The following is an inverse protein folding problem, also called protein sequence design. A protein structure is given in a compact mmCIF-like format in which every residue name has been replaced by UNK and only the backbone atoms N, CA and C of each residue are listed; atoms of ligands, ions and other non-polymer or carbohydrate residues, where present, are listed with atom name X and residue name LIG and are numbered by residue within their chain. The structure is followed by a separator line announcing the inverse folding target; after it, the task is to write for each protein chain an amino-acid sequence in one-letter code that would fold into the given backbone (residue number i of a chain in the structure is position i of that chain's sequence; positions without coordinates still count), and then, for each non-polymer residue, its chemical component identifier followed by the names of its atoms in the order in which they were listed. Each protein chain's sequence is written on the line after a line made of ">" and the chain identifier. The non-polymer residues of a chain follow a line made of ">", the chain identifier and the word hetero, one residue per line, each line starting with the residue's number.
data_IF_998542751566
#
_entry.id   IF_998542751566
#
_cell.length_a   1.000
_cell.length_b   1.000
_cell.length_c   1.000
_cell.angle_alpha   90.00
_cell.angle_beta   90.00
_cell.angle_gamma   90.00
#
_symmetry.space_group_name_H-M   'P 1'
#
loop_
_entity.id
_entity.type
_entity.pdbx_description
1 polymer ?
#
# COMPACT_ATOMS: atom_id res chain seq x y z
N UNK A 1 -75.81 11.75 61.16
CA UNK A 1 -75.48 10.66 60.02
C UNK A 1 -77.21 11.64 58.95
N UNK A 2 -78.12 11.34 59.47
CA UNK A 2 -79.56 11.62 59.07
C UNK A 2 -79.82 13.03 58.03
N UNK A 3 -79.25 14.21 58.59
CA UNK A 3 -78.82 15.78 58.04
C UNK A 3 -78.21 15.80 56.81
N UNK A 4 -77.22 14.47 56.79
CA UNK A 4 -76.08 14.45 55.26
C UNK A 4 -76.92 14.03 54.07
N UNK A 5 -77.74 13.28 54.02
CA UNK A 5 -78.39 12.94 52.88
C UNK A 5 -79.24 13.52 52.14
N UNK A 6 -79.48 14.74 52.63
CA UNK A 6 -80.34 15.61 51.87
C UNK A 6 -79.42 17.12 51.13
N UNK A 7 -78.12 17.05 51.46
CA UNK A 7 -77.24 17.61 51.06
C UNK A 7 -76.33 16.87 50.07
N UNK A 8 -76.08 15.81 50.07
CA UNK A 8 -75.43 14.59 49.41
C UNK A 8 -75.94 13.40 48.86
N UNK A 9 -76.72 13.00 48.01
CA UNK A 9 -77.03 11.80 48.07
C UNK A 9 -75.85 10.70 47.86
N UNK A 10 -76.41 9.46 49.07
CA UNK A 10 -75.94 8.62 48.58
C UNK A 10 -74.78 8.44 50.01
N UNK A 11 -74.51 9.96 50.85
CA UNK A 11 -73.85 10.01 51.94
C UNK A 11 -73.71 8.88 53.20
N UNK A 12 -74.95 8.29 53.37
CA UNK A 12 -75.30 7.02 54.14
C UNK A 12 -74.54 5.89 54.00
N UNK A 13 -74.30 5.53 52.69
CA UNK A 13 -73.64 4.25 51.84
C UNK A 13 -72.28 4.42 51.75
N UNK A 14 -71.52 5.50 52.53
CA UNK A 14 -70.35 5.44 52.52
C UNK A 14 -69.28 4.15 53.99
N UNK A 15 -68.85 4.05 53.46
CA UNK A 15 -67.84 2.83 54.07
C UNK A 15 -67.27 3.44 55.25
N UNK A 16 -67.80 3.96 56.48
CA UNK A 16 -66.80 4.19 57.84
C UNK A 16 -65.88 3.23 58.04
N UNK A 17 -64.64 3.59 57.64
CA UNK A 17 -63.36 2.93 57.97
C UNK A 17 -63.56 3.52 59.35
N UNK A 18 -63.17 2.00 60.18
CA UNK A 18 -63.33 2.26 61.51
C UNK A 18 -61.50 2.20 61.99
N UNK A 19 -60.96 2.69 61.94
CA UNK A 19 -59.59 2.73 61.92
C UNK A 19 -59.60 1.90 63.76
N UNK A 20 -58.42 0.71 63.64
CA UNK A 20 -58.33 0.53 64.85
C UNK A 20 -57.00 1.51 65.33
N UNK A 21 -56.91 2.31 66.44
CA UNK A 21 -56.30 3.17 67.30
C UNK A 21 -54.89 2.38 67.67
N UNK A 22 -54.67 1.46 67.61
CA UNK A 22 -53.68 0.58 67.97
C UNK A 22 -52.53 0.22 66.64
N UNK A 23 -53.35 0.27 65.61
CA UNK A 23 -52.31 0.31 63.94
C UNK A 23 -52.31 1.61 63.57
N UNK A 24 -50.93 1.86 63.75
CA UNK A 24 -50.42 3.07 62.68
C UNK A 24 -50.80 2.33 61.56
N UNK A 25 -51.64 3.53 60.71
CA UNK A 25 -52.21 3.17 59.07
C UNK A 25 -51.50 3.46 58.19
N UNK A 26 -50.77 2.13 57.22
CA UNK A 26 -49.94 2.56 56.28
C UNK A 26 -49.98 3.83 55.39
N UNK A 27 -48.90 4.16 55.37
CA UNK A 27 -48.42 5.67 54.79
C UNK A 27 -48.56 5.26 53.39
N UNK A 28 -48.49 5.97 52.31
CA UNK A 28 -48.87 6.07 50.52
C UNK A 28 -47.07 5.27 50.33
N UNK A 29 -46.04 5.57 51.26
CA UNK A 29 -44.62 4.64 50.83
C UNK A 29 -44.53 3.67 51.21
N UNK A 30 -45.61 2.96 52.56
CA UNK A 30 -45.90 1.45 52.47
C UNK A 30 -46.56 1.07 51.89
N UNK A 31 -47.45 1.30 51.37
CA UNK A 31 -48.28 0.77 50.12
C UNK A 31 -47.62 0.60 48.63
N UNK A 32 -46.80 1.28 48.86
CA UNK A 32 -45.48 1.23 47.14
C UNK A 32 -44.57 0.09 47.41
N UNK A 33 -44.70 -0.45 48.35
CA UNK A 33 -43.65 -1.43 48.87
C UNK A 33 -42.22 -0.79 48.56
N UNK A 34 -41.50 -0.63 49.64
CA UNK A 34 -40.36 -0.19 49.75
C UNK A 34 -39.54 -1.57 49.59
N UNK A 35 -40.50 -2.83 49.48
CA UNK A 35 -39.31 -4.13 49.24
C UNK A 35 -39.34 -4.51 48.19
N UNK A 36 -40.55 -4.28 47.05
CA UNK A 36 -40.45 -3.94 45.39
C UNK A 36 -39.09 -3.09 44.75
N UNK A 37 -39.47 -2.32 44.94
CA UNK A 37 -38.05 -1.19 44.83
C UNK A 37 -36.91 -1.47 44.89
N UNK A 38 -36.24 -1.65 45.76
CA UNK A 38 -35.22 -2.14 46.41
C UNK A 38 -34.56 -3.31 45.26
N UNK A 39 -35.65 -3.90 45.11
CA UNK A 39 -35.38 -5.35 44.62
C UNK A 39 -35.56 -5.02 42.93
N UNK A 40 -35.70 -4.05 42.28
CA UNK A 40 -35.41 -3.57 41.14
C UNK A 40 -34.35 -2.56 40.68
N UNK A 41 -33.48 -1.93 42.13
CA UNK A 41 -32.60 -0.90 41.99
C UNK A 41 -31.21 -1.93 42.07
N UNK A 42 -31.22 -2.56 42.27
CA UNK A 42 -29.62 -4.16 42.00
C UNK A 42 -29.85 -4.28 40.94
N UNK A 43 -29.78 -3.78 39.54
CA UNK A 43 -28.96 -3.94 38.60
C UNK A 43 -27.87 -4.15 39.26
N UNK A 44 -27.43 -5.52 39.80
CA UNK A 44 -25.98 -5.93 40.03
C UNK A 44 -24.73 -5.29 39.09
N UNK A 45 -24.24 -4.59 39.31
CA UNK A 45 -23.27 -4.15 39.00
C UNK A 45 -22.44 -4.60 38.34
N UNK A 46 -21.56 -5.27 37.45
CA UNK A 46 -20.64 -6.30 37.27
C UNK A 46 -19.38 -5.40 38.48
N UNK A 47 -18.92 -6.78 39.49
CA UNK A 47 -17.62 -6.13 39.94
C UNK A 47 -16.31 -5.88 39.13
N UNK A 48 -15.79 -4.90 39.56
CA UNK A 48 -14.43 -4.51 38.62
C UNK A 48 -13.60 -5.95 38.48
N UNK A 49 -13.62 -6.68 38.68
CA UNK A 49 -12.12 -7.51 38.02
C UNK A 49 -13.27 -8.72 37.20
N UNK A 50 -14.90 -8.90 37.32
CA UNK A 50 -15.73 -9.32 36.21
C UNK A 50 -15.65 -8.39 34.81
N UNK A 51 -15.44 -7.21 35.11
CA UNK A 51 -15.51 -6.42 33.79
C UNK A 51 -14.05 -6.68 33.07
N UNK A 52 -13.13 -6.68 33.73
CA UNK A 52 -11.68 -6.95 32.87
C UNK A 52 -11.92 -7.88 32.45
N UNK A 53 -12.16 -9.11 33.36
CA UNK A 53 -12.53 -10.45 32.71
C UNK A 53 -12.84 -10.86 31.35
N UNK A 54 -13.86 -10.00 30.98
CA UNK A 54 -14.89 -10.14 29.94
C UNK A 54 -14.14 -9.18 28.97
N UNK A 55 -13.11 -8.13 29.38
CA UNK A 55 -12.57 -7.05 28.48
C UNK A 55 -11.28 -8.24 27.96
N UNK A 56 -10.37 -9.34 28.74
CA UNK A 56 -9.57 -9.41 28.31
C UNK A 56 -10.27 -11.08 27.59
N UNK A 57 -10.86 -11.18 27.81
CA UNK A 57 -11.53 -12.28 26.64
C UNK A 57 -12.41 -11.80 25.63
N UNK A 58 -12.79 -10.72 25.31
CA UNK A 58 -12.97 -10.24 24.39
C UNK A 58 -12.11 -9.69 23.29
N UNK A 59 -10.80 -9.12 23.68
CA UNK A 59 -9.54 -8.76 23.31
C UNK A 59 -9.15 -10.27 22.67
N UNK A 60 -9.24 -11.37 23.40
CA UNK A 60 -8.47 -12.35 23.25
C UNK A 60 -9.27 -12.87 21.60
N UNK A 61 -10.47 -13.35 21.85
CA UNK A 61 -11.91 -13.63 21.03
C UNK A 61 -11.77 -12.81 19.65
N UNK A 62 -11.92 -10.96 19.77
CA UNK A 62 -11.48 -10.54 18.80
C UNK A 62 -10.24 -10.75 17.85
N UNK A 63 -8.82 -10.66 18.99
CA UNK A 63 -7.65 -10.89 17.83
C UNK A 63 -7.64 -12.51 17.06
N UNK A 64 -7.60 -13.34 17.81
CA UNK A 64 -8.06 -14.73 16.87
C UNK A 64 -8.57 -14.60 16.07
N UNK A 65 -9.90 -14.21 15.96
CA UNK A 65 -10.72 -14.29 14.92
C UNK A 65 -10.65 -13.47 13.85
N UNK A 66 -10.09 -12.07 14.45
CA UNK A 66 -9.45 -10.95 12.88
C UNK A 66 -8.42 -11.80 12.10
N UNK A 67 -6.83 -12.33 13.21
CA UNK A 67 -6.21 -13.01 12.48
C UNK A 67 -6.63 -14.24 11.55
N UNK A 68 -8.04 -14.85 12.59
CA UNK A 68 -8.09 -16.20 11.07
C UNK A 68 -8.70 -15.75 10.49
N UNK A 69 -9.64 -14.58 9.99
CA UNK A 69 -10.12 -14.02 9.12
C UNK A 69 -9.08 -13.49 7.85
N UNK A 70 -8.01 -13.14 8.19
CA UNK A 70 -7.02 -12.59 7.90
C UNK A 70 -6.57 -13.57 6.83
N UNK A 71 -5.95 -14.77 7.54
CA UNK A 71 -5.04 -16.16 7.49
C UNK A 71 -5.88 -16.45 6.19
N UNK A 72 -7.48 -16.02 6.16
CA UNK A 72 -8.41 -16.87 5.03
C UNK A 72 -8.22 -15.53 3.29
N UNK A 73 -7.13 -14.92 3.60
CA UNK A 73 -7.29 -13.66 2.59
C UNK A 73 -8.44 -12.64 2.67
N UNK A 74 -9.40 -12.81 3.50
CA UNK A 74 -10.67 -12.19 3.18
C UNK A 74 -10.65 -10.75 3.38
N UNK A 75 -9.70 -9.87 4.42
CA UNK A 75 -8.92 -8.31 4.15
C UNK A 75 -8.40 -8.03 3.22
N UNK A 76 -7.62 -9.40 2.56
CA UNK A 76 -6.77 -8.82 1.42
C UNK A 76 -6.95 -7.14 0.71
N UNK A 77 -8.13 -7.45 -0.15
CA UNK A 77 -8.33 -6.39 -0.98
C UNK A 77 -8.68 -5.06 0.14
N UNK A 78 -9.14 -4.66 1.43
CA UNK A 78 -9.64 -3.75 2.13
C UNK A 78 -7.91 -3.39 2.51
N UNK A 79 -7.00 -4.19 3.06
CA UNK A 79 -5.63 -3.90 3.46
C UNK A 79 -4.73 -3.27 2.31
N UNK A 80 -5.10 -3.78 1.07
CA UNK A 80 -4.51 -3.13 -0.03
C UNK A 80 -5.07 -1.69 -0.37
N UNK A 81 -6.05 -1.69 -0.65
CA UNK A 81 -6.63 -0.31 -0.96
C UNK A 81 -6.29 0.60 0.12
N UNK A 82 -6.17 0.59 1.68
CA UNK A 82 -5.48 0.78 2.84
C UNK A 82 -4.34 1.14 2.60
N UNK A 83 -3.28 0.51 2.33
CA UNK A 83 -2.04 0.65 1.77
C UNK A 83 -2.09 2.41 0.68
N UNK A 84 -2.31 2.00 -0.40
CA UNK A 84 -2.46 3.00 -1.38
C UNK A 84 -2.90 4.10 -0.68
N UNK A 85 -4.37 4.75 -0.29
CA UNK A 85 -4.62 5.63 0.60
C UNK A 85 -3.29 5.86 1.56
N UNK A 86 -2.73 5.17 2.55
CA UNK A 86 -1.80 5.58 3.02
C UNK A 86 -0.71 6.07 2.24
N UNK A 87 -0.28 5.56 1.41
CA UNK A 87 1.02 5.87 0.33
C UNK A 87 0.75 6.94 -0.27
N UNK A 88 -0.90 7.42 -0.47
CA UNK A 88 -1.07 8.84 -0.90
C UNK A 88 -1.20 9.75 -0.24
N UNK A 89 -1.16 9.61 1.18
CA UNK A 89 -1.40 10.89 2.19
C UNK A 89 0.09 11.17 2.58
N UNK A 90 1.40 10.46 2.43
CA UNK A 90 2.64 10.51 2.43
C UNK A 90 2.73 11.89 1.71
N UNK A 91 4.32 12.67 2.82
CA UNK A 91 4.55 14.36 1.95
C UNK A 91 4.95 13.62 0.59
N UNK A 92 4.99 14.64 -0.27
CA UNK A 92 5.61 14.38 -1.50
C UNK A 92 6.85 14.75 -1.22
N UNK A 93 7.78 13.43 -1.76
CA UNK A 93 8.87 13.29 -2.01
C UNK A 93 9.99 14.31 -3.40
N UNK A 94 11.18 15.24 -3.06
CA UNK A 94 11.75 16.14 -3.54
C UNK A 94 12.29 14.78 -4.88
N UNK A 95 11.91 15.56 -6.61
CA UNK A 95 12.22 15.35 -7.15
C UNK A 95 13.65 14.46 -7.50
N UNK A 96 14.39 13.57 -7.82
CA UNK A 96 15.22 13.00 -8.06
C UNK A 96 16.55 13.07 -9.37
N UNK A 97 17.20 13.86 -9.26
CA UNK A 97 17.96 14.85 -10.27
C UNK A 97 19.22 13.57 -10.58
N UNK A 98 19.15 12.17 -10.24
CA UNK A 98 19.97 11.77 -11.00
C UNK A 98 19.51 10.93 -12.05
N UNK A 99 17.92 11.46 -12.02
CA UNK A 99 17.29 10.59 -13.24
C UNK A 99 16.92 11.54 -14.40
N UNK A 100 17.03 11.15 -15.56
CA UNK A 100 16.03 12.51 -16.51
C UNK A 100 15.28 10.71 -17.41
N UNK A 101 13.93 11.49 -18.14
CA UNK A 101 13.10 10.99 -18.64
C UNK A 101 13.26 11.43 -20.18
N UNK A 102 13.81 11.06 -21.27
CA UNK A 102 13.55 11.14 -22.67
C UNK A 102 12.44 10.55 -23.27
N UNK A 103 11.18 11.33 -22.79
CA UNK A 103 9.91 10.76 -23.25
C UNK A 103 9.61 11.06 -25.05
N UNK A 104 8.89 10.17 -25.89
CA UNK A 104 8.28 9.91 -26.77
C UNK A 104 6.54 10.29 -26.74
N UNK A 105 6.00 11.76 -26.76
CA UNK A 105 4.76 12.02 -27.19
C UNK A 105 4.39 12.16 -27.98
N UNK A 106 2.57 11.59 -28.24
CA UNK A 106 1.90 11.92 -29.46
C UNK A 106 2.62 12.54 -30.78
N UNK A 107 3.26 14.26 -30.57
CA UNK A 107 3.38 15.08 -30.83
C UNK A 107 5.05 14.44 -31.73
N UNK A 108 5.98 13.50 -30.76
CA UNK A 108 6.94 13.04 -31.32
C UNK A 108 6.27 11.96 -32.40
N UNK A 109 5.69 11.14 -32.13
CA UNK A 109 4.81 9.98 -33.31
C UNK A 109 4.68 10.44 -34.36
N UNK A 110 3.81 11.76 -34.50
CA UNK A 110 3.60 12.63 -35.58
C UNK A 110 4.43 12.30 -36.42
N UNK A 111 5.36 12.96 -35.67
CA UNK A 111 6.60 13.48 -36.55
C UNK A 111 7.78 12.62 -37.37
N UNK A 112 7.83 11.20 -36.18
CA UNK A 112 8.99 10.51 -36.45
C UNK A 112 8.26 8.92 -36.81
N UNK A 113 7.08 8.83 -36.53
CA UNK A 113 6.44 7.37 -36.67
C UNK A 113 6.12 6.34 -35.52
N UNK A 114 5.42 5.71 -35.81
CA UNK A 114 5.40 4.45 -34.78
C UNK A 114 5.17 3.49 -35.30
N UNK A 115 6.21 2.56 -34.72
CA UNK A 115 6.91 2.36 -34.03
C UNK A 115 8.36 3.73 -34.57
N UNK A 116 9.48 3.22 -33.63
CA UNK A 116 10.29 4.75 -33.78
C UNK A 116 11.43 4.08 -34.64
N UNK A 117 11.72 4.43 -36.02
CA UNK A 117 13.16 4.29 -36.45
C UNK A 117 14.34 3.90 -36.05
N UNK A 118 15.09 2.74 -36.36
CA UNK A 118 16.19 2.49 -35.76
C UNK A 118 17.31 3.73 -35.94
N UNK A 119 16.86 4.66 -36.77
CA UNK A 119 17.98 6.09 -37.03
C UNK A 119 17.55 6.43 -36.02
N UNK A 120 16.30 7.04 -35.84
CA UNK A 120 15.86 8.16 -34.48
C UNK A 120 16.47 7.43 -33.27
N UNK A 121 16.43 6.32 -32.96
CA UNK A 121 17.01 5.38 -31.60
C UNK A 121 18.67 6.06 -31.92
N UNK A 122 18.92 5.87 -32.47
CA UNK A 122 20.73 5.72 -32.77
C UNK A 122 20.98 6.97 -32.80
N UNK A 123 20.10 7.70 -33.16
CA UNK A 123 20.20 9.60 -33.21
C UNK A 123 20.16 10.20 -31.59
N UNK A 124 19.27 9.44 -30.94
CA UNK A 124 18.90 9.79 -29.70
C UNK A 124 20.09 9.06 -28.82
N UNK A 125 20.11 7.95 -28.68
CA UNK A 125 21.46 7.75 -27.96
C UNK A 125 22.70 8.20 -28.49
N UNK A 126 23.04 8.19 -29.64
CA UNK A 126 24.38 9.16 -29.65
C UNK A 126 24.13 10.35 -28.79
N UNK A 127 23.21 11.43 -29.30
CA UNK A 127 23.28 12.71 -28.41
C UNK A 127 23.05 12.29 -26.36
N UNK A 128 22.53 11.35 -26.26
CA UNK A 128 22.55 11.21 -24.61
C UNK A 128 24.31 10.19 -24.59
N UNK A 129 24.75 9.77 -25.11
CA UNK A 129 25.99 9.51 -24.83
C UNK A 129 27.39 10.72 -24.97
N UNK A 130 26.98 11.47 -26.43
CA UNK A 130 27.81 12.79 -26.57
C UNK A 130 27.43 13.53 -25.44
N UNK A 131 26.34 13.99 -24.67
CA UNK A 131 26.19 14.62 -23.21
C UNK A 131 26.36 14.38 -21.73
N UNK A 132 27.13 12.85 -22.16
CA UNK A 132 28.17 11.92 -20.70
C UNK A 132 26.67 11.56 -19.90
N UNK A 133 25.61 10.61 -20.64
CA UNK A 133 24.76 10.06 -19.74
C UNK A 133 25.28 8.79 -19.48
N UNK A 134 25.42 8.63 -18.25
CA UNK A 134 26.33 7.65 -17.27
C UNK A 134 25.63 6.37 -17.53
N UNK A 135 24.21 6.19 -17.71
CA UNK A 135 23.56 5.49 -17.80
C UNK A 135 22.35 5.42 -19.19
N UNK A 136 21.81 4.87 -20.00
CA UNK A 136 20.92 5.06 -21.16
C UNK A 136 20.08 3.52 -20.73
N UNK A 137 18.97 4.39 -20.48
CA UNK A 137 18.14 2.94 -20.28
C UNK A 137 16.84 2.64 -21.48
N UNK A 138 17.08 2.06 -22.37
CA UNK A 138 16.26 2.03 -23.85
C UNK A 138 15.03 1.30 -22.99
N UNK A 139 13.90 2.13 -23.17
CA UNK A 139 12.36 1.42 -22.83
C UNK A 139 11.53 1.43 -23.43
N UNK A 140 11.90 1.17 -25.20
CA UNK A 140 11.54 0.28 -26.42
C UNK A 140 11.80 -0.66 -26.61
N UNK A 141 10.79 -1.68 -26.90
CA UNK A 141 11.43 -2.77 -27.47
C UNK A 141 11.60 -3.02 -28.73
N UNK A 142 12.75 -3.73 -29.22
CA UNK A 142 13.16 -4.04 -30.63
C UNK A 142 13.80 -4.93 -30.90
N UNK A 143 12.83 -6.45 -30.97
CA UNK A 143 13.34 -7.41 -31.23
C UNK A 143 13.36 -7.76 -32.48
N UNK A 144 13.00 -7.07 -33.44
CA UNK A 144 14.09 -6.99 -35.02
C UNK A 144 14.16 -5.87 -35.17
N UNK A 145 15.27 -5.96 -36.07
CA UNK A 145 15.88 -4.74 -37.62
C UNK A 145 14.66 -3.76 -37.57
N UNK A 146 14.79 -2.03 -37.77
CA UNK A 146 13.79 -1.70 -38.13
C UNK A 146 14.15 -0.15 -38.91
N UNK A 147 13.90 -0.75 -40.37
CA UNK A 147 14.68 0.30 -41.63
C UNK A 147 14.19 2.04 -41.22
N UNK A 148 14.77 2.94 -41.21
CA UNK A 148 16.34 3.30 -41.89
C UNK A 148 16.76 3.21 -40.45
N UNK A 149 18.00 2.63 -40.27
CA UNK A 149 19.11 3.17 -39.48
C UNK A 149 19.77 2.11 -38.53
N UNK A 150 19.45 0.52 -39.12
CA UNK A 150 19.33 -0.84 -38.14
C UNK A 150 20.89 -0.92 -38.22
N UNK A 151 21.66 -0.51 -39.15
CA UNK A 151 22.98 -0.43 -38.79
C UNK A 151 24.11 0.45 -37.71
N UNK A 152 23.33 1.77 -37.57
CA UNK A 152 24.09 2.55 -36.75
C UNK A 152 23.80 2.40 -35.38
N UNK A 153 21.84 1.84 -35.34
CA UNK A 153 21.02 1.70 -34.05
C UNK A 153 22.29 0.39 -33.18
N UNK A 154 22.67 -0.85 -34.09
CA UNK A 154 23.11 -2.45 -33.98
C UNK A 154 24.91 -1.55 -33.36
N UNK A 155 25.98 -0.63 -33.89
CA UNK A 155 27.06 -0.37 -33.19
C UNK A 155 26.92 0.49 -31.97
N UNK A 156 25.60 1.19 -31.95
CA UNK A 156 25.63 1.80 -30.53
C UNK A 156 25.23 0.39 -29.66
N UNK A 157 24.28 -0.34 -29.67
CA UNK A 157 23.97 -1.83 -28.92
C UNK A 157 25.96 -2.57 -28.67
N UNK A 158 26.46 -2.30 -29.75
CA UNK A 158 27.69 -3.25 -29.67
C UNK A 158 28.64 -2.32 -28.57
N UNK A 159 29.03 -1.15 -29.47
CA UNK A 159 30.06 0.17 -28.74
C UNK A 159 29.65 0.67 -27.46
N UNK A 160 28.43 0.92 -27.19
CA UNK A 160 28.15 2.36 -26.47
C UNK A 160 27.80 1.28 -25.26
N UNK A 161 28.86 1.25 -23.86
CA UNK A 161 28.99 0.33 -22.82
C UNK A 161 27.58 0.96 -21.83
N UNK A 162 27.59 2.06 -21.84
CA UNK A 162 26.34 3.34 -21.37
C UNK A 162 25.18 2.67 -21.64
N UNK A 163 24.91 1.76 -22.68
CA UNK A 163 23.05 1.56 -23.43
C UNK A 163 22.78 0.05 -23.04
N UNK A 164 21.88 -0.19 -21.92
CA UNK A 164 20.89 -0.84 -21.41
C UNK A 164 19.74 -0.98 -22.41
N UNK A 165 19.60 -2.49 -22.84
CA UNK A 165 18.40 -2.69 -23.48
C UNK A 165 17.22 -3.47 -23.17
N UNK A 166 16.24 -3.64 -23.49
CA UNK A 166 15.20 -4.61 -23.08
C UNK A 166 14.31 -5.82 -23.58
N UNK A 167 14.19 -6.33 -22.96
CA UNK A 167 13.30 -7.85 -22.87
C UNK A 167 11.84 -7.90 -22.47
N UNK A 168 11.22 -8.64 -22.75
CA UNK A 168 10.42 -9.16 -21.26
C UNK A 168 9.89 -10.88 -21.63
N UNK A 169 10.16 -11.15 -20.55
CA UNK A 169 9.35 -13.16 -20.18
C UNK A 169 8.03 -13.29 -20.63
N UNK A 170 8.30 -14.42 -20.61
CA UNK A 170 6.68 -15.31 -20.65
C UNK A 170 6.04 -15.28 -19.47
N UNK A 171 5.13 -14.20 -19.48
CA UNK A 171 3.50 -14.35 -18.19
C UNK A 171 3.32 -15.91 -18.11
N UNK A 172 3.51 -16.22 -16.89
CA UNK A 172 2.99 -17.60 -16.48
C UNK A 172 1.42 -17.76 -16.66
N UNK A 173 0.60 -16.48 -15.99
CA UNK A 173 -0.55 -16.22 -16.26
C UNK A 173 -1.08 -15.93 -17.64
N UNK A 174 -0.26 -15.57 -18.48
CA UNK A 174 -0.84 -15.22 -19.98
C UNK A 174 -0.26 -16.59 -21.04
N UNK A 175 -0.54 -17.73 -20.90
CA UNK A 175 0.04 -18.57 -21.94
C UNK A 175 0.22 -18.13 -23.29
N UNK A 176 -0.74 -17.27 -24.06
CA UNK A 176 -0.55 -17.06 -25.39
C UNK A 176 0.64 -15.60 -25.74
N UNK A 177 0.78 -15.40 -24.42
CA UNK A 177 2.06 -14.09 -24.23
C UNK A 177 3.66 -14.50 -24.17
N UNK A 178 3.99 -15.23 -25.28
CA UNK A 178 5.54 -15.99 -25.30
C UNK A 178 6.66 -14.88 -24.89
N UNK A 179 6.32 -13.71 -23.87
CA UNK A 179 7.70 -12.73 -24.16
C UNK A 179 8.20 -11.95 -25.34
N UNK A 180 8.64 -10.83 -24.99
CA UNK A 180 9.86 -10.42 -26.35
C UNK A 180 10.88 -10.44 -26.68
N UNK A 181 11.40 -10.65 -27.48
CA UNK A 181 12.81 -10.97 -27.93
C UNK A 181 13.71 -9.48 -27.61
N UNK A 182 14.92 -10.03 -26.91
CA UNK A 182 15.74 -9.10 -27.22
C UNK A 182 16.43 -7.92 -28.46
N UNK A 183 16.76 -6.89 -28.34
CA UNK A 183 17.80 -6.80 -29.50
C UNK A 183 19.00 -7.60 -29.99
N UNK A 184 18.72 -7.93 -31.18
CA UNK A 184 19.68 -8.90 -31.49
C UNK A 184 21.31 -8.35 -31.69
N UNK A 185 21.34 -7.46 -31.62
CA UNK A 185 22.83 -6.32 -31.54
C UNK A 185 23.29 -6.34 -29.66
N UNK A 186 22.25 -6.85 -28.93
CA UNK A 186 22.54 -6.31 -27.81
C UNK A 186 23.49 -7.43 -26.54
N UNK A 187 24.09 -6.96 -25.87
CA UNK A 187 25.09 -8.35 -25.16
C UNK A 187 24.10 -8.39 -23.88
N UNK A 188 24.23 -9.57 -23.46
CA UNK A 188 23.71 -10.27 -22.71
C UNK A 188 23.35 -9.39 -21.09
N UNK A 189 24.43 -9.00 -20.52
CA UNK A 189 25.03 -8.31 -19.65
C UNK A 189 24.12 -7.06 -19.81
N UNK A 190 24.13 -6.28 -20.42
CA UNK A 190 23.36 -4.84 -21.14
C UNK A 190 21.70 -5.24 -21.21
N UNK A 191 21.37 -6.03 -21.35
CA UNK A 191 20.04 -6.40 -21.06
C UNK A 191 19.45 -6.74 -19.60
N UNK A 192 18.32 -5.63 -19.77
CA UNK A 192 17.08 -5.84 -18.52
C UNK A 192 15.77 -6.46 -19.02
N UNK A 193 15.15 -7.13 -17.92
CA UNK A 193 13.69 -7.38 -18.52
C UNK A 193 12.73 -6.56 -17.80
N UNK A 194 11.72 -5.79 -18.91
CA UNK A 194 10.45 -4.84 -18.70
C UNK A 194 9.30 -5.33 -17.59
N UNK A 195 9.52 -6.86 -17.06
CA UNK A 195 8.17 -7.56 -16.49
C UNK A 195 8.07 -7.09 -15.11
N UNK A 196 6.37 -6.97 -14.91
CA UNK A 196 5.82 -5.97 -13.88
C UNK A 196 5.53 -7.39 -13.47
N UNK A 197 5.42 -7.00 -11.59
CA UNK A 197 4.17 -8.05 -10.91
C UNK A 197 3.08 -6.97 -10.28
N UNK A 198 1.58 -7.36 -11.03
CA UNK A 198 0.62 -6.71 -11.23
C UNK A 198 -0.14 -7.54 -10.08
N UNK A 199 -0.34 -6.96 -9.02
CA UNK A 199 -1.70 -7.31 -7.67
C UNK A 199 -2.75 -8.10 -8.39
N UNK A 200 -3.88 -8.88 -7.59
CA UNK A 200 -4.85 -9.03 -7.67
C UNK A 200 -5.83 -8.36 -8.37
N UNK A 201 -5.75 -6.78 -7.90
CA UNK A 201 -6.44 -5.96 -8.64
C UNK A 201 -6.32 -5.02 -9.40
N UNK A 202 -4.82 -5.82 -9.86
CA UNK A 202 -4.91 -4.83 -11.58
C UNK A 202 -3.50 -3.57 -11.18
N UNK A 203 -3.36 -3.30 -9.60
CA UNK A 203 -2.54 -2.34 -9.29
C UNK A 203 -0.76 -2.52 -8.76
N UNK A 204 0.03 -1.88 -9.60
CA UNK A 204 1.47 -2.26 -9.07
C UNK A 204 1.98 -1.75 -8.01
N UNK A 205 2.20 -2.76 -6.76
CA UNK A 205 2.87 -2.12 -5.40
C UNK A 205 4.01 -2.79 -5.28
N UNK A 206 4.24 -3.78 -5.58
CA UNK A 206 5.73 -4.41 -5.96
C UNK A 206 6.59 -4.23 -6.89
N UNK A 207 7.71 -4.39 -6.92
CA UNK A 207 9.09 -3.96 -7.35
C UNK A 207 10.14 -5.37 -7.73
N UNK A 208 9.64 -6.59 -9.05
CA UNK A 208 10.45 -7.19 -9.28
C UNK A 208 12.40 -6.93 -9.82
N UNK A 209 12.88 -7.22 -8.82
CA UNK A 209 14.36 -6.96 -9.30
C UNK A 209 15.00 -7.89 -9.75
N UNK A 210 15.07 -9.24 -9.93
CA UNK A 210 15.46 -10.04 -10.41
C UNK A 210 14.71 -11.05 -10.47
N UNK A 211 14.68 -12.45 -11.60
CA UNK A 211 13.94 -13.65 -11.57
C UNK A 211 14.97 -14.37 -12.17
N UNK A 212 14.58 -15.68 -12.27
CA UNK A 212 15.54 -16.75 -12.89
C UNK A 212 14.95 -16.83 -14.61
N UNK A 213 15.33 -16.36 -15.81
CA UNK A 213 14.93 -16.90 -16.31
C UNK A 213 14.68 -18.44 -16.68
N UNK A 214 13.60 -18.68 -17.12
CA UNK A 214 13.35 -20.44 -18.22
C UNK A 214 14.42 -20.19 -19.17
N UNK A 215 15.24 -21.83 -19.14
CA UNK A 215 15.66 -22.05 -20.84
C UNK A 215 14.87 -21.47 -21.60
N UNK A 216 13.22 -21.82 -21.93
CA UNK A 216 12.66 -21.57 -22.95
C UNK A 216 12.13 -20.27 -23.05
N UNK A 217 12.53 -19.12 -22.07
CA UNK A 217 11.90 -17.86 -22.49
C UNK A 217 13.28 -17.17 -23.44
N UNK A 218 12.22 -15.97 -24.23
CA UNK A 218 12.90 -15.36 -25.20
C UNK A 218 13.71 -14.37 -24.31
N UNK A 219 13.74 -13.62 -22.87
CA UNK A 219 14.64 -12.94 -22.43
C UNK A 219 15.20 -14.00 -21.26
N UNK A 220 16.51 -13.75 -21.97
CA UNK A 220 17.22 -14.12 -20.80
C UNK A 220 18.32 -14.05 -20.23
N UNK A 221 17.91 -12.64 -18.96
CA UNK A 221 18.15 -11.91 -18.20
C UNK A 221 17.76 -12.00 -17.02
N UNK A 222 18.46 -11.97 -15.76
CA UNK A 222 17.91 -12.12 -14.52
C UNK A 222 18.06 -10.79 -13.81
N UNK A 223 17.96 -10.12 -14.17
CA UNK A 223 17.84 -8.42 -13.89
C UNK A 223 16.49 -7.82 -15.12
N UNK A 224 15.88 -6.67 -13.97
CA UNK A 224 15.05 -5.81 -14.34
C UNK A 224 15.63 -4.96 -15.05
N UNK A 225 15.30 -4.07 -16.15
CA UNK A 225 15.60 -2.92 -16.79
C UNK A 225 15.89 -1.95 -15.37
N UNK A 226 14.72 -1.84 -14.51
CA UNK A 226 15.33 -0.49 -13.88
C UNK A 226 16.12 -1.16 -12.93
N UNK A 227 16.86 -2.49 -12.51
CA UNK A 227 17.64 -3.01 -11.22
C UNK A 227 18.90 -2.94 -12.19
N UNK A 228 19.14 -2.98 -13.51
CA UNK A 228 20.34 -3.13 -14.39
C UNK A 228 20.26 -1.67 -14.37
N UNK A 229 20.00 -0.72 -14.78
CA UNK A 229 20.36 0.68 -15.09
C UNK A 229 20.62 1.52 -13.87
N UNK A 230 19.98 1.07 -12.04
CA UNK A 230 20.17 1.41 -11.15
C UNK A 230 21.80 1.01 -10.84
N UNK A 231 22.00 -0.59 -11.18
CA UNK A 231 23.78 -1.13 -10.85
C UNK A 231 24.57 -0.50 -11.90
N UNK A 232 24.42 -0.32 -12.68
CA UNK A 232 25.32 -0.25 -13.75
C UNK A 232 25.30 1.48 -13.56
N UNK A 233 24.88 2.04 -13.07
CA UNK A 233 25.04 3.54 -12.46
C UNK A 233 25.87 3.68 -10.93
N UNK A 234 25.53 2.53 -10.36
CA UNK A 234 26.05 2.68 -8.82
C UNK A 234 27.67 1.98 -8.62
N UNK A 235 28.08 1.11 -10.26
CA UNK A 235 28.87 0.02 -10.21
C UNK A 235 29.85 1.52 -10.62
N UNK A 236 30.01 2.14 -11.17
CA UNK A 236 30.80 3.40 -11.67
C UNK A 236 30.52 4.16 -10.81
N UNK A 237 30.14 4.17 -9.44
CA UNK A 237 30.27 5.20 -7.99
C UNK A 237 31.09 3.92 -7.19
N UNK A 238 31.42 2.56 -7.90
CA UNK A 238 32.44 1.77 -6.68
C UNK A 238 31.19 0.82 -5.90
N UNK A 239 29.88 1.00 -6.26
CA UNK A 239 29.06 0.35 -5.27
C UNK A 239 28.34 -0.71 -6.12
N UNK A 240 28.69 -2.29 -5.62
CA UNK A 240 28.57 -3.29 -5.82
C UNK A 240 27.57 -3.74 -5.28
N UNK A 241 26.37 -4.89 -5.62
CA UNK A 241 26.04 -5.85 -4.76
C UNK A 241 26.03 -6.63 -4.13
N UNK A 242 25.96 -6.93 -2.94
CA UNK A 242 26.70 -7.99 -1.90
C UNK A 242 25.31 -8.74 -1.28
N UNK A 243 25.77 -10.22 -1.80
CA UNK A 243 24.86 -11.10 -0.84
C UNK A 243 25.10 -11.10 0.92
N UNK A 244 24.10 -11.35 1.30
CA UNK A 244 23.73 -11.18 2.89
C UNK A 244 22.75 -12.72 3.31
N UNK A 245 23.15 -12.97 4.50
CA UNK A 245 22.22 -14.37 4.82
C UNK A 245 20.60 -14.46 4.82
N UNK A 246 20.01 -15.00 4.66
CA UNK A 246 18.36 -15.11 4.76
C UNK A 246 18.10 -14.48 3.07
N UNK A 247 18.36 -14.55 2.27
CA UNK A 247 18.11 -14.22 0.90
C UNK A 247 18.18 -12.69 0.80
N UNK A 248 18.83 -12.26 1.25
CA UNK A 248 18.90 -10.47 1.56
C UNK A 248 20.42 -10.24 0.37
N UNK A 249 20.22 -8.77 -0.09
CA UNK A 249 20.81 -7.96 -0.88
C UNK A 249 21.78 -7.13 -0.42
N UNK A 250 22.60 -6.76 0.36
CA UNK A 250 23.39 -5.33 0.43
C UNK A 250 23.24 -4.54 -0.46
N UNK A 251 23.68 -3.44 -0.86
CA UNK A 251 24.12 -2.08 -1.49
C UNK A 251 24.18 -0.75 -0.91
N UNK A 252 25.09 -0.90 -0.66
CA UNK A 252 25.70 0.71 -0.46
C UNK A 252 25.18 0.88 0.67
N UNK A 253 24.19 1.76 1.68
CA UNK A 253 23.60 2.27 2.60
C UNK A 253 22.53 1.09 3.15
N UNK A 254 21.99 0.26 1.67
CA UNK A 254 20.90 -0.60 2.35
C UNK A 254 20.83 -1.94 2.37
N UNK A 255 20.17 -2.25 2.87
CA UNK A 255 19.48 -3.70 2.51
C UNK A 255 18.07 -3.94 2.28
N UNK A 256 18.15 -4.83 0.88
CA UNK A 256 16.96 -5.28 0.39
C UNK A 256 16.43 -6.58 0.58
N UNK A 257 15.53 -6.96 1.18
CA UNK A 257 15.09 -8.21 1.29
C UNK A 257 13.11 -8.49 0.98
N UNK A 258 13.62 -9.79 0.72
CA UNK A 258 12.66 -10.16 -0.29
C UNK A 258 11.55 -10.06 0.48
N UNK A 259 10.28 -10.16 -0.27
CA UNK A 259 8.64 -10.71 0.34
C UNK A 259 8.48 -12.16 -0.42
N UNK A 260 8.07 -12.67 1.12
CA UNK A 260 7.93 -14.31 0.45
C UNK A 260 5.94 -14.50 1.04
N UNK A 261 5.42 -16.13 0.33
CA UNK A 261 4.33 -16.34 0.27
C UNK A 261 3.46 -15.59 0.86
N UNK A 262 3.67 -15.75 2.21
CA UNK A 262 2.15 -14.95 3.27
C UNK A 262 3.04 -14.42 4.14
N UNK A 263 3.41 -12.74 3.62
CA UNK A 263 4.07 -11.59 4.47
C UNK A 263 2.29 -10.98 3.94
N UNK A 264 2.55 -9.53 5.14
CA UNK A 264 1.74 -8.54 5.45
C UNK A 264 -0.11 -9.22 4.81
N UNK A 265 -0.42 -8.22 4.32
CA UNK A 265 -1.99 -8.38 3.37
C UNK A 265 -1.89 -9.59 2.73
N UNK A 266 -0.75 -9.95 2.01
CA UNK A 266 -0.93 -11.09 1.11
C UNK A 266 -1.49 -11.86 0.95
N UNK A 267 -1.93 -12.55 0.50
CA UNK A 267 -1.90 -14.17 0.94
C UNK A 267 -2.25 -14.76 -0.42
N UNK A 268 -1.47 -16.34 -0.46
CA UNK A 268 -0.89 -16.93 -1.62
C UNK A 268 -0.58 -16.09 -2.95
N UNK A 269 0.90 -15.13 -2.31
CA UNK A 269 1.21 -14.31 -3.05
C UNK A 269 2.13 -14.98 -3.95
N UNK A 270 2.34 -14.96 -5.40
CA UNK A 270 3.44 -15.15 -6.31
C UNK A 270 4.70 -15.17 -6.09
N UNK A 271 5.49 -15.24 -5.33
CA UNK A 271 6.35 -14.54 -4.56
C UNK A 271 7.82 -14.95 -5.22
N UNK A 272 7.82 -15.71 -6.74
CA UNK A 272 8.90 -16.02 -7.31
C UNK A 272 9.75 -14.55 -7.81
N UNK A 273 11.05 -15.14 -7.84
CA UNK A 273 12.20 -13.89 -8.27
C UNK A 273 12.54 -12.71 -6.86
N UNK A 274 13.06 -12.08 -6.45
CA UNK A 274 13.68 -11.09 -5.85
C UNK A 274 12.38 -9.98 -5.83
N UNK A 275 11.33 -9.63 -4.98
CA UNK A 275 10.25 -9.06 -4.96
C UNK A 275 10.52 -8.15 -3.61
N UNK A 276 10.76 -6.81 -3.90
CA UNK A 276 10.33 -5.91 -3.05
C UNK A 276 8.85 -4.90 -2.72
N UNK A 277 8.52 -4.66 -1.60
CA UNK A 277 7.48 -3.07 -1.63
C UNK A 277 8.01 -2.46 -2.44
N UNK A 278 7.15 -1.34 -3.60
CA UNK A 278 7.72 -0.44 -4.40
C UNK A 278 7.25 1.17 -3.07
N UNK A 279 7.99 1.70 -2.83
CA UNK A 279 7.90 3.10 -2.14
C UNK A 279 8.18 4.19 -3.18
N UNK A 280 6.96 4.33 -3.67
CA UNK A 280 6.79 5.56 -4.19
C UNK A 280 7.14 6.72 -4.01
N UNK A 281 7.87 7.57 -5.26
CA UNK A 281 8.35 8.93 -4.20
C UNK A 281 7.33 10.00 -4.67
N UNK A 282 6.73 10.51 -5.61
CA UNK A 282 5.60 11.22 -6.14
C UNK A 282 4.69 10.87 -7.34
N UNK A 283 3.76 10.57 -7.30
CA UNK A 283 2.88 10.43 -8.83
C UNK A 283 3.15 11.66 -9.78
N UNK A 284 3.31 12.69 -9.64
CA UNK A 284 3.49 13.87 -10.60
C UNK A 284 5.35 14.10 -10.40
N UNK A 285 6.01 14.38 -11.19
CA UNK A 285 7.03 15.42 -11.60
C UNK A 285 8.47 14.99 -10.42
N UNK A 286 8.55 13.74 -10.07
CA UNK A 286 9.36 12.95 -9.49
C UNK A 286 10.87 12.94 -10.38
N UNK A 287 10.90 13.29 -11.79
CA UNK A 287 11.69 13.19 -12.62
C UNK A 287 11.63 13.98 -13.51
N UNK A 288 12.92 14.85 -14.08
CA UNK A 288 12.94 15.48 -14.92
C UNK A 288 12.23 14.84 -16.37
N UNK A 289 11.97 15.50 -17.33
CA UNK A 289 11.26 15.04 -18.76
C UNK A 289 11.99 16.06 -19.37
N UNK A 290 12.22 15.22 -21.02
CA UNK A 290 11.97 16.15 -21.69
C UNK A 290 11.84 15.27 -23.43
N UNK A 291 11.26 16.19 -24.16
CA UNK A 291 10.70 15.23 -25.27
C UNK A 291 12.09 14.42 -26.22
N UNK A 292 11.64 13.72 -27.24
CA UNK A 292 12.43 12.97 -27.96
C UNK A 292 12.88 13.86 -29.14
N UNK A 293 11.60 14.90 -29.57
CA UNK A 293 12.29 15.57 -30.77
C UNK A 293 13.03 16.97 -30.25
N UNK A 294 12.67 17.55 -28.76
CA UNK A 294 13.84 18.52 -28.13
C UNK A 294 15.19 18.07 -28.12
N UNK A 295 15.56 16.28 -27.65
CA UNK A 295 17.02 15.59 -27.42
C UNK A 295 17.56 15.87 -28.87
N UNK A 296 16.71 15.55 -29.96
CA UNK A 296 17.10 15.94 -31.55
C UNK A 296 17.74 16.99 -32.13
N UNK A 297 16.91 17.82 -31.61
CA UNK A 297 17.04 19.41 -31.98
C UNK A 297 18.05 20.19 -31.21
N UNK A 298 18.53 19.43 -30.19
CA UNK A 298 19.94 19.80 -29.42
C UNK A 298 19.04 21.19 -28.37
N UNK A 299 18.04 20.88 -28.24
CA UNK A 299 17.12 22.29 -27.49
C UNK A 299 17.45 21.67 -25.82
N UNK A 300 17.51 20.66 -25.14
CA UNK A 300 17.80 20.21 -24.24
C UNK A 300 19.18 20.21 -23.21
N UNK A 301 19.34 21.29 -22.65
CA UNK A 301 20.28 21.49 -21.59
C UNK A 301 21.31 19.86 -21.36
N UNK A 302 22.56 20.20 -21.70
CA UNK A 302 23.25 19.22 -21.87
C UNK A 302 23.70 18.71 -20.58
N UNK A 303 24.28 19.92 -19.18
CA UNK A 303 24.18 19.77 -17.91
C UNK A 303 23.06 18.94 -17.13
N UNK A 304 21.68 18.90 -17.82
CA UNK A 304 20.79 17.74 -17.72
C UNK A 304 20.56 16.23 -17.53
N UNK A 305 21.67 16.33 -18.78
CA UNK A 305 22.07 14.95 -19.39
C UNK A 305 23.21 13.83 -18.35
N UNK A 306 24.29 15.02 -18.23
CA UNK A 306 25.55 14.53 -17.92
C UNK A 306 25.69 13.89 -16.50
N UNK A 307 26.49 12.56 -16.55
CA UNK A 307 26.61 12.13 -15.15
C UNK A 307 24.57 11.46 -14.35
N UNK A 308 24.19 10.93 -15.14
CA UNK A 308 22.83 10.93 -15.12
C UNK A 308 22.12 9.57 -15.60
N UNK A 309 21.38 8.39 -15.17
CA UNK A 309 20.63 7.71 -15.45
C UNK A 309 19.49 8.16 -16.41
N UNK A 310 19.35 8.00 -17.71
CA UNK A 310 18.57 8.71 -18.55
C UNK A 310 17.94 7.35 -19.74
N UNK A 311 16.31 7.53 -18.51
CA UNK A 311 15.35 6.78 -19.47
C UNK A 311 15.09 7.40 -20.99
N UNK A 312 14.64 6.30 -21.73
CA UNK A 312 14.17 6.48 -22.86
C UNK A 312 12.96 5.96 -23.29
N UNK A 313 11.72 6.46 -23.25
CA UNK A 313 10.53 5.49 -23.72
C UNK A 313 9.09 6.51 -23.94
N UNK A 314 8.06 5.29 -24.05
CA UNK A 314 6.92 6.19 -24.73
C UNK A 314 6.08 6.31 -23.93
N UNK A 315 5.67 7.37 -23.62
CA UNK A 315 4.58 8.50 -22.44
C UNK A 315 2.92 9.03 -23.41
N UNK A 316 2.93 9.02 -25.10
CA UNK A 316 1.80 8.41 -25.65
C UNK A 316 0.99 7.83 -25.28
N UNK A 317 -0.24 8.44 -25.22
CA UNK A 317 -1.28 7.15 -24.65
C UNK A 317 -1.86 6.70 -25.57
N UNK A 318 -1.73 5.62 -26.38
CA UNK A 318 -1.39 4.47 -27.24
C UNK A 318 -2.89 3.51 -26.99
N UNK A 319 -3.18 3.05 -28.05
CA UNK A 319 -4.44 1.85 -27.90
C UNK A 319 -3.87 0.67 -27.01
N UNK A 320 -2.40 0.17 -27.60
CA UNK A 320 -2.26 -0.97 -26.66
C UNK A 320 -0.71 -0.46 -25.76
N UNK A 321 -1.21 0.55 -25.12
CA UNK A 321 0.06 1.39 -24.18
C UNK A 321 0.31 0.27 -22.88
N UNK A 322 1.52 0.49 -22.92
CA UNK A 322 2.18 0.16 -21.55
C UNK A 322 1.59 1.03 -20.35
N UNK A 323 0.58 1.14 -20.17
CA UNK A 323 -0.21 1.80 -18.88
C UNK A 323 -0.46 0.90 -17.85
N UNK A 324 0.00 1.20 -16.45
CA UNK A 324 -0.21 0.78 -15.82
C UNK A 324 -1.26 1.42 -14.39
N UNK A 325 -1.96 0.65 -13.13
CA UNK A 325 -2.80 1.02 -12.40
C UNK A 325 -1.49 1.21 -11.28
N UNK A 326 -1.24 2.38 -10.85
CA UNK A 326 -0.48 2.40 -9.51
C UNK A 326 -1.69 2.89 -8.10
N UNK A 327 -0.91 2.67 -6.69
CA UNK A 327 -1.47 3.63 -5.65
C UNK A 327 -2.22 5.01 -5.97
N UNK A 328 -1.50 5.59 -7.00
CA UNK A 328 -1.90 6.96 -7.70
C UNK A 328 -3.18 7.15 -8.23
N UNK A 329 -3.08 6.21 -8.92
CA UNK A 329 -4.75 6.01 -10.57
C UNK A 329 -5.19 6.18 -9.51
N UNK A 330 -6.01 5.80 -8.35
CA UNK A 330 -7.26 6.26 -7.76
C UNK A 330 -7.49 7.84 -7.31
N UNK A 331 -6.27 8.32 -7.26
CA UNK A 331 -6.18 9.79 -6.11
C UNK A 331 -6.82 10.80 -7.35
N UNK A 332 -6.97 10.97 -8.82
CA UNK A 332 -7.15 11.70 -9.20
C UNK A 332 -8.29 11.14 -10.49
N UNK A 333 -8.78 12.28 -10.66
CA UNK A 333 -10.08 12.02 -11.99
C UNK A 333 -9.80 12.98 -13.20
N UNK A 334 -9.70 12.50 -14.35
CA UNK A 334 -9.81 10.85 -14.61
C UNK A 334 -8.93 10.29 -13.84
N UNK A 335 -9.46 8.77 -14.07
CA UNK A 335 -8.00 7.52 -13.25
C UNK A 335 -6.52 7.72 -14.14
N UNK A 336 -5.32 8.26 -13.74
CA UNK A 336 -4.86 8.87 -14.39
C UNK A 336 -3.13 7.20 -14.48
N UNK A 337 -3.48 6.25 -15.22
CA UNK A 337 -2.52 5.55 -15.48
C UNK A 337 -0.91 5.79 -15.59
N UNK A 338 0.10 5.14 -15.13
CA UNK A 338 1.09 5.22 -14.86
C UNK A 338 1.99 4.95 -16.49
N UNK A 339 2.99 5.75 -17.32
CA UNK A 339 3.48 4.91 -18.35
C UNK A 339 4.84 3.98 -17.66
N UNK A 340 4.78 2.94 -18.25
CA UNK A 340 5.73 2.04 -18.01
C UNK A 340 6.95 2.26 -17.85
N UNK A 341 7.63 3.41 -18.58
CA UNK A 341 8.47 3.79 -18.46
C UNK A 341 8.79 4.84 -17.21
N UNK A 342 7.76 5.14 -16.69
CA UNK A 342 7.69 5.99 -15.38
C UNK A 342 7.90 5.41 -14.05
N UNK A 343 7.18 4.00 -14.32
CA UNK A 343 7.51 3.30 -13.29
C UNK A 343 8.87 2.28 -13.29
N UNK A 344 9.58 2.35 -13.94
CA UNK A 344 10.84 1.99 -14.35
C UNK A 344 11.81 3.00 -13.55
N UNK A 345 11.32 4.14 -13.75
CA UNK A 345 12.60 5.10 -13.33
C UNK A 345 11.73 4.97 -12.07
N UNK A 346 10.65 4.95 -11.25
CA UNK A 346 10.57 5.18 -10.11
C UNK A 346 11.13 3.72 -9.26
N UNK A 347 11.43 2.58 -9.58
CA UNK A 347 11.92 1.08 -9.34
C UNK A 347 13.12 1.62 -9.30
N UNK A 348 14.01 2.29 -10.13
CA UNK A 348 15.38 2.69 -10.03
C UNK A 348 15.76 4.09 -9.06
N UNK A 349 14.92 5.33 -9.19
CA UNK A 349 14.87 6.04 -7.71
C UNK A 349 14.62 5.48 -6.62
N UNK A 350 14.32 4.28 -6.36
CA UNK A 350 14.29 3.78 -5.49
C UNK A 350 15.45 2.56 -5.01
N UNK A 351 16.39 2.35 -5.24
CA UNK A 351 17.40 1.53 -5.97
C UNK A 351 18.10 2.78 -5.20
N UNK A 352 18.71 3.53 -6.11
CA UNK A 352 19.74 4.70 -5.95
C UNK A 352 19.46 5.03 -4.89
N UNK A 353 18.63 6.40 -4.56
CA UNK A 353 18.16 6.31 -3.64
C UNK A 353 18.13 5.87 -2.08
N UNK A 354 17.74 4.22 -1.83
CA UNK A 354 18.19 3.67 -0.45
C UNK A 354 19.74 3.04 -0.69
N UNK A 355 20.02 2.87 -2.10
CA UNK A 355 21.92 2.42 -2.21
C UNK A 355 22.68 3.89 -1.55
N UNK A 356 22.49 5.22 -2.05
CA UNK A 356 23.22 6.41 -1.73
C UNK A 356 22.98 7.05 -0.61
N UNK A 357 21.20 7.34 -0.39
CA UNK A 357 20.86 8.41 0.35
C UNK A 357 20.46 7.96 1.20
N UNK A 358 20.36 6.37 1.96
CA UNK A 358 19.93 5.74 2.59
C UNK A 358 18.12 6.32 2.60
N UNK A 359 17.89 5.91 1.69
CA UNK A 359 16.66 6.42 1.34
C UNK A 359 15.24 5.00 1.90
N UNK A 360 14.55 4.96 2.91
CA UNK A 360 13.63 4.18 3.38
C UNK A 360 13.17 3.23 2.77
N UNK A 361 13.01 1.97 2.89
CA UNK A 361 12.47 0.59 2.13
C UNK A 361 11.37 0.15 2.83
N UNK A 362 10.51 -0.10 2.23
CA UNK A 362 8.59 -0.48 2.89
C UNK A 362 9.21 -1.87 3.03
N UNK A 363 8.96 -2.22 4.46
CA UNK A 363 9.02 -3.44 4.55
C UNK A 363 7.96 -3.91 5.10
N UNK A 364 7.52 -4.56 5.15
CA UNK A 364 6.50 -5.66 5.91
C UNK A 364 6.98 -6.20 7.75
N UNK A 365 5.81 -5.86 8.42
CA UNK A 365 6.76 -6.97 9.39
C UNK A 365 6.22 -8.28 9.97
N UNK A 366 6.97 -8.76 10.76
CA UNK A 366 6.85 -10.10 10.63
C UNK A 366 5.24 -10.99 11.26
N UNK A 367 5.00 -12.11 10.96
CA UNK A 367 3.44 -11.89 11.48
C UNK A 367 3.63 -12.43 12.93
N UNK A 368 4.51 -12.71 13.53
CA UNK A 368 3.93 -12.27 15.34
C UNK A 368 3.77 -11.04 15.70
N UNK A 369 4.67 -9.88 15.12
CA UNK A 369 4.50 -8.59 15.24
C UNK A 369 3.53 -8.03 14.77
N UNK A 370 2.72 -8.79 13.66
CA UNK A 370 1.46 -8.40 13.51
C UNK A 370 -0.10 -8.78 14.48
N UNK A 371 0.54 -9.94 14.92
CA UNK A 371 -0.38 -10.52 16.11
C UNK A 371 -0.21 -9.64 17.28
N UNK A 372 0.55 -9.45 17.98
CA UNK A 372 1.13 -8.76 18.68
C UNK A 372 0.37 -7.01 18.16
N UNK A 373 0.48 -6.38 16.55
CA UNK A 373 -0.17 -5.43 16.53
C UNK A 373 -1.68 -5.44 16.69
N UNK A 374 -2.21 -6.27 15.79
CA UNK A 374 -4.09 -6.20 16.38
C UNK A 374 -4.19 -6.60 17.67
N UNK A 375 -3.59 -7.99 18.71
CA UNK A 375 -3.95 -7.82 20.14
C UNK A 375 -3.89 -6.79 20.47
N UNK A 376 -2.73 -6.04 20.43
CA UNK A 376 -3.18 -4.29 20.89
C UNK A 376 -4.63 -3.47 20.94
N UNK A 377 -4.57 -3.69 19.08
CA UNK A 377 -5.42 -2.61 19.13
C UNK A 377 -6.62 -3.71 19.53
N UNK A 378 -7.25 -4.61 19.52
CA UNK A 378 -8.14 -5.29 20.44
C UNK A 378 -7.92 -4.87 21.75
N UNK A 379 -6.93 -4.72 22.59
CA UNK A 379 -7.05 -4.37 23.98
C UNK A 379 -7.00 -2.59 24.16
N UNK A 380 -7.09 -2.13 23.20
CA UNK A 380 -7.74 -0.51 23.19
C UNK A 380 -9.12 -0.98 22.95
N UNK A 381 -9.74 -1.67 21.96
CA UNK A 381 -11.27 -1.39 22.33
C UNK A 381 -12.22 -2.03 23.17
N UNK A 382 -11.53 -3.12 24.09
CA UNK A 382 -12.01 -3.33 25.45
C UNK A 382 -11.61 -2.86 26.45
N UNK A 383 -10.72 -1.80 26.63
CA UNK A 383 -10.61 -0.26 28.03
C UNK A 383 -11.23 0.65 27.82
N UNK A 384 -11.81 0.96 26.04
CA UNK A 384 -12.80 1.75 25.94
C UNK A 384 -13.97 1.30 26.55
N UNK A 385 -14.69 0.08 26.21
CA UNK A 385 -15.75 -0.54 26.71
C UNK A 385 -16.07 -0.49 28.02
N UNK A 386 -14.38 -0.78 28.93
CA UNK A 386 -14.62 -0.96 30.70
C UNK A 386 -14.85 0.29 31.39
N UNK A 387 -14.13 1.31 30.37
CA UNK A 387 -13.49 2.82 31.03
C UNK A 387 -15.22 3.41 30.29
N UNK A 388 -15.72 3.09 29.53
CA UNK A 388 -16.99 4.29 29.26
C UNK A 388 -18.28 4.01 30.08
N UNK A 389 -18.70 5.15 30.71
CA UNK A 389 -19.77 5.05 31.64
C UNK A 389 -21.04 5.17 30.53
N UNK A 390 -21.29 5.79 29.30
CA UNK A 390 -22.41 6.16 28.67
C UNK A 390 -21.63 5.36 27.02
N UNK A 391 -22.76 4.86 26.42
CA UNK A 391 -22.65 4.70 24.75
C UNK A 391 -21.92 5.86 23.92
N UNK A 392 -22.16 7.03 24.24
CA UNK A 392 -21.48 7.85 23.39
C UNK A 392 -20.14 8.35 23.50
N UNK A 393 -19.81 8.07 24.78
CA UNK A 393 -17.77 8.13 25.11
C UNK A 393 -17.80 6.95 24.37
N UNK A 394 -17.77 5.90 24.65
CA UNK A 394 -17.35 4.68 24.05
C UNK A 394 -17.31 4.75 22.23
N UNK A 395 -18.53 5.23 22.26
CA UNK A 395 -18.28 5.81 20.40
C UNK A 395 -17.24 7.12 20.28
N UNK A 396 -17.25 7.70 21.25
CA UNK A 396 -16.13 9.26 20.90
C UNK A 396 -14.70 8.28 21.30
N UNK A 397 -14.63 7.68 22.43
CA UNK A 397 -13.48 6.98 22.62
C UNK A 397 -12.68 6.08 21.40
N UNK A 398 -13.73 5.62 20.85
CA UNK A 398 -13.30 4.80 19.38
C UNK A 398 -13.26 5.31 18.61
N UNK A 399 -13.51 6.40 17.82
CA UNK A 399 -13.04 7.44 16.74
C UNK A 399 -11.83 7.99 16.95
N UNK A 400 -11.99 8.68 18.13
CA UNK A 400 -10.58 9.26 18.22
C UNK A 400 -9.20 8.10 18.67
N UNK A 401 -9.44 6.87 19.61
CA UNK A 401 -8.13 5.77 19.27
C UNK A 401 -8.39 5.88 17.81
N UNK A 402 -9.41 4.81 16.87
CA UNK A 402 -9.22 5.17 15.58
C UNK A 402 -8.37 5.46 14.69
N UNK A 403 -8.85 7.38 15.04
CA UNK A 403 -8.01 8.40 14.46
C UNK A 403 -5.94 7.88 14.72
N UNK A 404 -5.93 8.17 16.03
CA UNK A 404 -4.61 7.99 16.35
C UNK A 404 -3.83 6.76 15.82
N UNK A 405 -4.72 5.82 16.39
CA UNK A 405 -4.38 4.14 15.62
C UNK A 405 -3.55 4.46 13.96
N UNK A 406 -4.34 4.87 13.07
CA UNK A 406 -4.64 5.01 11.67
C UNK A 406 -3.35 6.24 11.46
N UNK A 407 -3.46 7.01 12.10
CA UNK A 407 -2.48 8.07 12.47
C UNK A 407 -0.74 7.35 12.98
N UNK A 408 -0.62 6.21 13.76
CA UNK A 408 0.35 5.34 14.26
C UNK A 408 0.75 4.82 13.20
N UNK A 409 0.09 4.28 12.32
CA UNK A 409 0.13 3.12 10.63
C UNK A 409 0.63 3.71 9.86
N UNK A 410 0.33 5.18 9.99
CA UNK A 410 0.39 6.34 8.54
C UNK A 410 1.87 6.83 9.16
N UNK A 411 2.36 6.97 10.55
CA UNK A 411 3.91 7.66 10.47
C UNK A 411 4.59 6.33 10.37
N UNK A 412 4.42 5.11 10.66
CA UNK A 412 5.08 3.96 10.52
C UNK A 412 5.32 3.87 8.86
N UNK A 413 4.45 3.92 8.33
CA UNK A 413 4.32 3.59 6.36
C UNK A 413 5.77 4.35 6.26
N UNK A 414 5.88 5.72 6.76
CA UNK A 414 6.50 7.42 6.25
C UNK A 414 8.32 6.44 6.89
N UNK A 415 8.14 5.87 7.96
CA UNK A 415 9.32 5.21 8.96
C UNK A 415 9.67 3.73 7.67
N UNK A 416 8.98 3.25 7.23
CA UNK A 416 9.68 2.25 6.17
C UNK A 416 8.88 1.45 6.85
N UNK A 417 7.58 0.66 7.34
CA UNK A 417 7.22 -0.31 8.51
C UNK A 417 5.69 -0.33 7.86
N UNK A 418 5.32 -1.04 7.09
CA UNK A 418 3.30 -1.55 6.76
C UNK A 418 3.16 -2.73 7.77
N UNK A 419 2.23 -2.10 8.85
CA UNK A 419 1.60 -2.28 9.69
C UNK A 419 0.14 -2.43 9.17
N UNK A 420 -0.33 -3.55 10.12
CA UNK A 420 -2.51 -4.14 9.43
C UNK A 420 -3.25 -2.68 10.02
N UNK A 421 -3.73 -2.26 9.35
CA UNK A 421 -4.39 -0.85 9.95
C UNK A 421 -6.00 -1.76 10.26
N UNK A 422 -6.18 -2.25 9.06
CA UNK A 422 -7.61 -3.13 8.88
C UNK A 422 -8.08 -3.64 9.72
N UNK A 423 -7.27 -4.93 9.83
CA UNK A 423 -7.41 -5.73 10.58
C UNK A 423 -7.31 -4.91 12.62
N UNK A 424 -6.64 -4.05 12.35
CA UNK A 424 -6.73 -3.76 13.99
C UNK A 424 -7.91 -2.37 14.24
N UNK A 425 -8.22 -2.01 13.43
CA UNK A 425 -9.44 -1.31 13.60
C UNK A 425 -10.67 -2.48 13.53
N UNK A 426 -10.61 -3.34 12.78
CA UNK A 426 -11.71 -4.52 12.99
C UNK A 426 -11.52 -5.06 14.94
N UNK A 427 -10.24 -5.34 14.65
CA UNK A 427 -10.45 -6.52 16.06
C UNK A 427 -10.58 -5.08 17.33
N UNK A 428 -10.20 -4.01 16.86
CA UNK A 428 -10.73 -2.88 18.25
C UNK A 428 -12.12 -2.88 18.46
N UNK A 429 -12.86 -2.47 17.28
CA UNK A 429 -14.45 -2.77 17.26
C UNK A 429 -15.26 -3.92 17.72
N UNK A 430 -14.74 -5.03 17.37
CA UNK A 430 -15.32 -6.34 17.46
C UNK A 430 -14.93 -6.24 19.10
N UNK A 431 -13.73 -6.07 19.50
CA UNK A 431 -13.28 -6.37 20.96
C UNK A 431 -14.36 -5.51 21.97
N UNK A 432 -14.38 -3.72 20.99
CA UNK A 432 -15.22 -3.23 22.30
C UNK A 432 -16.90 -3.52 21.96
N UNK A 433 -17.25 -3.96 21.09
CA UNK A 433 -18.52 -4.01 20.71
C UNK A 433 -19.16 -5.57 21.77
N UNK A 434 -18.16 -6.50 21.61
CA UNK A 434 -18.59 -7.93 22.80
C UNK A 434 -18.42 -7.01 24.22
N UNK A 435 -17.27 -6.38 24.77
CA UNK A 435 -17.09 -6.00 26.05
C UNK A 435 -18.48 -5.21 26.46
N UNK A 436 -19.11 -4.31 25.44
CA UNK A 436 -20.18 -3.30 25.45
C UNK A 436 -21.22 -4.00 26.01
N UNK A 437 -21.39 -5.33 25.11
CA UNK A 437 -22.63 -6.37 25.16
C UNK A 437 -22.37 -7.31 26.22
N UNK A 438 -22.06 -7.45 26.83
CA UNK A 438 -21.25 -8.48 28.05
C UNK A 438 -21.55 -7.75 29.51
N UNK A 439 -20.81 -6.09 29.03
CA UNK A 439 -20.55 -5.51 30.41
C UNK A 439 -22.27 -4.37 30.86
N UNK A 440 -23.04 -4.12 29.42
CA UNK A 440 -23.82 -3.15 30.05
C UNK A 440 -25.38 -4.10 29.50
N UNK A 441 -25.27 -4.82 28.94
CA UNK A 441 -26.40 -5.43 28.65
C UNK A 441 -27.46 -6.15 29.94
N UNK A 442 -26.45 -5.86 30.95
CA UNK A 442 -27.11 -6.17 32.81
C UNK A 442 -27.48 -4.86 33.24
N UNK A 443 -27.36 -4.15 32.65
CA UNK A 443 -27.91 -2.66 33.48
C UNK A 443 -29.27 -2.10 32.76
#
# INVERSE_FOLDING_TARGET
>A
MAELESEIPCADWLPVICQNPAVSPPTWQDLIGRSQLAIYRNSASLSGRRRWQIGLLAMAISAVSVAGIRALGWLQIWELQTFDRLMRLRPAEISDARLLLVEVTETDIEKYGFPLSDAVLAAAVAKLAQHGAQTIALDIFRPRPLEPGYAALAARFQGDRNLIGLCSAKESNKPNKCGIKPPPALPKERLGFSDVVVDSDGIIRRHLLFMQPHSSDRCATDYSLSARAALHYLAAKGIKPQSLPGDKMGLGKAIFAPIHDSTGAYHKLDDRGFQIILNYRSPQNFIQQVRLAELLAEKVNPNSIANRIVFIGVTAPLANSDYFLTPYSAGELPYRKMPGVLIQAQMSSQIIGAALDGRVLLQIVPIWQEMLWIAGAAAVGSAIAIVSRRRLQAVLGAIVCGGIWGGICWFLLIRGWWVPLVPSVLAMLAAGLMAIVFTWWRK
#
